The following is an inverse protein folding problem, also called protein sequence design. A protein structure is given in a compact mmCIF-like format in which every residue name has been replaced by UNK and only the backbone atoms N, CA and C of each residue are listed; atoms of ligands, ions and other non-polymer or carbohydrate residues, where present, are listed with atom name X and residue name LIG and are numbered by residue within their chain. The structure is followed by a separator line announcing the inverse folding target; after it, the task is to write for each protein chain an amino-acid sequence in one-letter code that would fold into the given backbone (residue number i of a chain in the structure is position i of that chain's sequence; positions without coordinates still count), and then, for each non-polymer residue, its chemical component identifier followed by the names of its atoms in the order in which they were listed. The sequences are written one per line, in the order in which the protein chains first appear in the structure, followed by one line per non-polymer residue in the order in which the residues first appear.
data_IF_259489240523
#
_entry.id   IF_259489240523
#
_cell.length_a   1.000
_cell.length_b   1.000
_cell.length_c   1.000
_cell.angle_alpha   90.00
_cell.angle_beta   90.00
_cell.angle_gamma   90.00
#
_symmetry.space_group_name_H-M   'P 1'
#
loop_
_entity.id
_entity.type
_entity.pdbx_description
1 polymer ?
#
# COMPACT_ATOMS: atom_id res chain seq x y z
N UNK A 1 12.87 5.91 17.64
CA UNK A 1 12.44 4.57 17.17
C UNK A 1 12.82 4.49 15.75
N UNK A 2 13.64 4.25 15.23
CA UNK A 2 14.31 4.60 13.46
C UNK A 2 13.24 4.42 12.40
N UNK A 3 12.39 3.19 12.58
CA UNK A 3 11.72 2.72 11.83
C UNK A 3 9.93 2.78 11.99
N UNK A 4 9.41 3.76 12.25
CA UNK A 4 8.41 4.16 12.69
C UNK A 4 7.89 4.20 11.65
N UNK A 5 6.50 3.86 11.25
CA UNK A 5 5.67 4.05 9.96
C UNK A 5 4.69 5.61 10.20
N UNK A 6 5.10 6.74 9.51
CA UNK A 6 4.14 7.83 9.56
C UNK A 6 2.96 7.72 10.19
N UNK A 7 2.32 8.31 10.86
CA UNK A 7 0.63 8.62 10.79
C UNK A 7 -0.29 9.08 9.87
N UNK A 8 -1.20 7.89 9.69
CA UNK A 8 -2.33 8.72 8.65
C UNK A 8 -2.46 10.05 8.48
N UNK A 9 -2.70 10.87 7.85
CA UNK A 9 -3.11 12.33 7.33
C UNK A 9 -4.37 11.98 7.48
N UNK A 10 -4.91 13.41 7.90
CA UNK A 10 -6.79 13.84 7.95
C UNK A 10 -7.52 13.14 6.54
N UNK A 11 -6.73 13.69 5.49
CA UNK A 11 -7.09 13.41 4.05
C UNK A 11 -7.01 11.72 4.08
N UNK A 12 -6.19 11.41 4.18
CA UNK A 12 -5.67 9.54 4.03
C UNK A 12 -6.61 8.93 4.60
N UNK A 13 -7.16 9.40 6.14
CA UNK A 13 -8.17 8.52 7.05
C UNK A 13 -9.81 9.08 6.37
N UNK A 14 -10.22 10.31 6.11
CA UNK A 14 -11.38 10.36 5.07
C UNK A 14 -11.53 9.83 4.05
N UNK A 15 -10.62 9.71 2.88
CA UNK A 15 -10.52 8.42 1.64
C UNK A 15 -10.83 7.11 1.84
N UNK A 16 -9.89 6.91 3.00
CA UNK A 16 -10.24 5.48 3.28
C UNK A 16 -11.35 4.94 4.13
N UNK A 17 -12.06 5.97 4.81
CA UNK A 17 -13.12 5.90 5.81
C UNK A 17 -14.20 4.62 5.52
N UNK A 18 -15.05 4.68 4.26
CA UNK A 18 -15.96 3.74 3.91
C UNK A 18 -15.32 2.25 3.86
N UNK A 19 -13.96 2.16 3.19
CA UNK A 19 -13.89 0.86 3.14
C UNK A 19 -12.96 0.13 4.43
N UNK A 20 -13.04 0.97 5.32
CA UNK A 20 -11.68 1.01 6.25
C UNK A 20 -10.26 0.92 5.95
N UNK A 21 -9.60 1.88 7.29
CA UNK A 21 -8.26 1.87 6.39
C UNK A 21 -7.43 2.09 7.55
N UNK A 22 -5.90 1.61 7.46
CA UNK A 22 -5.08 0.97 8.84
C UNK A 22 -3.99 1.42 8.19
N UNK A 23 -2.69 1.55 8.98
CA UNK A 23 -1.28 1.58 8.75
C UNK A 23 -1.12 0.42 10.14
N UNK A 24 -1.59 -0.23 10.56
CA UNK A 24 -0.96 -1.34 11.71
C UNK A 24 -0.16 -2.35 11.08
N UNK A 25 -0.56 -2.61 9.88
CA UNK A 25 -0.08 -4.07 9.36
C UNK A 25 1.00 -3.90 8.20
N UNK A 26 1.98 -2.69 8.93
CA UNK A 26 3.25 -2.28 7.45
C UNK A 26 3.70 -3.38 6.60
N UNK A 27 3.70 -4.46 7.75
CA UNK A 27 4.57 -5.38 6.62
C UNK A 27 4.11 -6.13 5.48
N UNK A 28 2.63 -6.52 5.90
CA UNK A 28 2.02 -6.82 4.67
C UNK A 28 2.49 -6.53 3.19
N UNK A 29 2.66 -5.02 2.36
CA UNK A 29 2.31 -4.62 1.49
C UNK A 29 3.90 -4.07 1.14
N UNK A 30 5.38 -5.00 1.60
CA UNK A 30 6.42 -5.23 1.01
C UNK A 30 7.15 -6.19 1.35
N UNK A 31 7.84 -6.90 0.58
CA UNK A 31 8.89 -8.10 1.37
C UNK A 31 10.13 -7.54 0.13
N UNK A 32 11.17 -8.57 0.27
CA UNK A 32 12.61 -8.49 -0.38
C UNK A 32 12.98 -9.79 -0.78
N UNK A 33 13.67 -9.80 -1.44
CA UNK A 33 14.31 -10.98 -2.09
C UNK A 33 15.33 -10.68 -2.50
N UNK A 34 16.45 -10.83 -2.28
CA UNK A 34 17.95 -10.71 -2.65
C UNK A 34 18.45 -8.99 -2.47
N UNK A 35 18.88 -8.54 -3.05
CA UNK A 35 19.02 -7.05 -3.29
C UNK A 35 17.34 -6.07 -3.78
N UNK A 36 16.48 -6.39 -3.90
CA UNK A 36 15.11 -6.45 -4.03
C UNK A 36 14.36 -5.89 -3.08
N UNK A 37 13.93 -4.86 -2.48
CA UNK A 37 13.01 -3.98 -1.78
C UNK A 37 11.66 -3.77 -3.13
N UNK A 38 10.74 -4.54 -2.82
CA UNK A 38 9.29 -4.87 -3.91
C UNK A 38 8.07 -4.38 -2.87
N UNK A 39 7.45 -3.54 -3.34
CA UNK A 39 6.29 -3.13 -2.88
C UNK A 39 4.87 -3.79 -3.62
N UNK A 40 4.47 -4.97 -3.10
CA UNK A 40 3.16 -5.67 -3.25
C UNK A 40 2.40 -4.57 -3.77
N UNK A 41 0.87 -5.33 -4.48
CA UNK A 41 0.18 -4.60 -4.96
C UNK A 41 -0.98 -5.56 -4.19
N UNK A 42 -1.89 -4.93 -3.28
CA UNK A 42 -2.51 -5.89 -2.46
C UNK A 42 -4.28 -5.48 -3.05
N UNK A 43 -5.15 -6.89 -2.94
CA UNK A 43 -6.05 -6.98 -3.71
C UNK A 43 -7.33 -5.98 -2.87
N UNK A 44 -7.23 -6.20 -1.51
CA UNK A 44 -8.57 -5.70 -0.89
C UNK A 44 -8.52 -3.96 -0.61
N UNK A 45 -9.52 -3.26 -1.13
CA UNK A 45 -9.52 -1.82 -0.99
C UNK A 45 -9.21 -1.32 0.11
N UNK A 46 -9.00 -1.72 1.01
CA UNK A 46 -8.97 -1.14 2.52
C UNK A 46 -7.75 -1.26 2.53
N UNK A 47 -6.66 -2.31 1.96
CA UNK A 47 -5.34 -2.25 1.99
C UNK A 47 -4.02 -1.41 1.42
N UNK A 48 -5.09 -1.21 -0.17
CA UNK A 48 -4.32 -1.08 -1.39
C UNK A 48 -2.94 0.21 -1.05
N UNK A 49 -3.55 1.23 0.12
CA UNK A 49 -3.03 2.05 0.51
C UNK A 49 -1.93 1.71 1.60
N UNK A 50 -1.88 1.01 2.13
CA UNK A 50 -1.31 0.67 3.56
C UNK A 50 0.23 0.63 3.24
N UNK A 51 0.73 1.36 2.12
CA UNK A 51 2.44 1.03 1.51
C UNK A 51 2.58 2.69 2.00
N UNK A 52 1.75 3.74 1.76
CA UNK A 52 1.92 4.86 1.74
C UNK A 52 2.50 5.27 2.67
N UNK A 53 2.31 4.98 3.97
CA UNK A 53 3.31 5.43 5.57
C UNK A 53 4.57 5.10 5.51
N UNK A 54 4.34 3.92 5.14
CA UNK A 54 6.11 3.56 5.07
C UNK A 54 7.32 3.83 3.61
N UNK A 55 6.54 4.26 2.60
CA UNK A 55 7.30 4.20 1.84
C UNK A 55 8.34 5.14 2.03
N UNK A 56 8.52 6.35 2.61
CA UNK A 56 9.36 7.43 2.99
C UNK A 56 10.96 6.34 3.22
N UNK A 57 10.70 5.49 4.67
CA UNK A 57 11.48 4.59 4.76
C UNK A 57 12.06 3.35 3.91
N UNK A 58 11.48 2.97 3.09
CA UNK A 58 12.12 1.64 2.02
C UNK A 58 12.67 2.95 1.20
N UNK A 59 12.63 4.03 0.61
CA UNK A 59 13.39 4.34 -0.05
C UNK A 59 14.80 4.88 0.37
N UNK A 60 14.42 5.76 1.86
CA UNK A 60 15.60 5.78 2.62
C UNK A 60 16.60 4.49 2.25
N UNK A 61 16.37 3.42 3.19
CA UNK A 61 16.77 2.00 3.20
C UNK A 61 17.31 1.42 1.81
N UNK A 62 16.75 1.79 0.73
CA UNK A 62 16.99 1.49 -0.54
C UNK A 62 18.12 2.43 -0.97
N UNK A 63 18.05 3.29 -0.45
CA UNK A 63 19.37 4.26 -1.15
C UNK A 63 20.33 4.14 -0.17
N UNK A 64 20.27 3.80 1.17
CA UNK A 64 21.58 3.89 2.06
C UNK A 64 22.14 2.31 1.90
N UNK A 65 21.28 1.48 1.41
CA UNK A 65 22.08 -0.21 0.87
C UNK A 65 22.16 -0.76 -0.10
N UNK A 66 21.96 0.53 -1.58
CA UNK A 66 22.39 0.34 -2.44
C UNK A 66 21.43 -0.50 -2.91
N UNK A 67 20.23 -0.76 -2.86
CA UNK A 67 19.34 -2.30 -3.09
C UNK A 67 17.95 -1.59 -3.90
N UNK A 68 17.61 -2.20 -5.24
CA UNK A 68 16.29 -2.16 -6.19
C UNK A 68 15.44 -2.02 -5.25
N UNK A 69 14.51 -0.48 -5.69
CA UNK A 69 13.20 -0.37 -4.94
C UNK A 69 12.50 -0.79 -6.07
N UNK A 70 11.54 -1.29 -6.16
CA UNK A 70 10.44 -1.97 -7.39
C UNK A 70 9.22 -1.84 -6.27
N UNK A 71 8.15 -1.09 -7.45
CA UNK A 71 6.78 -1.50 -7.03
C UNK A 71 6.31 -1.82 -8.21
N UNK A 72 5.15 -3.30 -8.13
CA UNK A 72 4.07 -3.64 -9.09
C UNK A 72 2.79 -3.09 -9.45
N UNK A 73 3.25 -3.06 -10.70
CA UNK A 73 1.77 -2.70 -11.38
C UNK A 73 0.62 -2.74 -10.00
N UNK A 74 -0.59 -1.93 -9.77
CA UNK A 74 -1.70 -2.20 -9.24
C UNK A 74 -2.92 -3.22 -9.39
N UNK A 75 -3.14 -3.66 -8.83
CA UNK A 75 -4.23 -4.32 -9.68
C UNK A 75 -5.61 -3.38 -10.12
N UNK A 76 -5.95 -4.51 -10.69
CA UNK A 76 -7.02 -3.92 -11.51
C UNK A 76 -8.42 -3.55 -10.44
N UNK A 77 -8.92 -2.86 -10.59
CA UNK A 77 -10.06 -2.67 -9.66
C UNK A 77 -11.05 -2.60 -10.33
N UNK A 78 -11.35 -2.01 -11.73
CA UNK A 78 -12.57 -2.16 -12.28
C UNK A 78 -13.32 -3.46 -11.86
N UNK A 79 -14.82 -3.49 -12.57
CA UNK A 79 -15.35 -4.68 -11.91
C UNK A 79 -16.02 -5.44 -13.47
N UNK A 80 -15.16 -4.94 -14.75
CA UNK A 80 -15.34 -5.52 -16.02
C UNK A 80 -15.05 -4.59 -16.93
N UNK A 81 -14.42 -4.87 -18.21
CA UNK A 81 -13.81 -4.09 -18.77
C UNK A 81 -14.39 -2.53 -19.57
N UNK A 82 -15.82 -2.98 -19.97
CA UNK A 82 -16.58 -1.76 -19.46
C UNK A 82 -17.09 -0.87 -18.40
N UNK A 83 -16.55 -1.25 -17.57
CA UNK A 83 -17.08 -1.08 -15.92
C UNK A 83 -16.64 0.67 -15.79
N UNK A 84 -17.35 1.35 -15.90
CA UNK A 84 -17.19 2.54 -15.27
C UNK A 84 -17.30 2.63 -13.53
N UNK A 85 -17.75 1.93 -12.71
CA UNK A 85 -17.97 1.93 -11.99
C UNK A 85 -16.23 1.82 -11.38
N UNK A 86 -16.25 2.63 -10.08
CA UNK A 86 -15.47 2.73 -8.84
C UNK A 86 -15.24 1.82 -8.45
N UNK A 87 -13.98 0.96 -7.70
CA UNK A 87 -14.07 -0.67 -7.53
C UNK A 87 -14.70 -0.92 -6.48
N UNK A 88 -15.63 -1.71 -6.18
CA UNK A 88 -16.96 -2.05 -5.23
C UNK A 88 -16.35 -2.01 -3.81
N UNK A 89 -16.96 -1.41 -3.42
CA UNK A 89 -17.10 -1.37 -1.70
C UNK A 89 -16.84 -3.03 -1.26
N UNK A 90 -16.32 -3.23 -0.18
CA UNK A 90 -16.18 -4.53 0.12
C UNK A 90 -17.09 -5.17 0.70
N UNK A 91 -18.48 -5.78 0.50
CA UNK A 91 -19.44 -6.12 1.52
C UNK A 91 -18.68 -7.38 2.34
N UNK A 92 -18.58 -6.95 3.81
CA UNK A 92 -17.75 -7.56 4.80
C UNK A 92 -19.02 -8.71 5.05
N UNK A 93 -18.86 -9.58 5.06
CA UNK A 93 -19.71 -11.00 5.67
C UNK A 93 -19.25 -11.28 7.08
#
# INVERSE_FOLDING_TARGET
MKYMPRRLTTYEKEVGKENGYSNFFVRGPFFTIGPFLIEGSLRFPHRRNEILPVRHILVQESNHNSCFYVSIPKSDSSEGPDSEAVPCKAEMY
#
